data_IF_191052371504
#
_entry.id   IF_191052371504
#
_cell.length_a   1.000
_cell.length_b   1.000
_cell.length_c   1.000
_cell.angle_alpha   90.00
_cell.angle_beta   90.00
_cell.angle_gamma   90.00
#
_symmetry.space_group_name_H-M   'P 1'
#
loop_
_entity.id
_entity.type
_entity.pdbx_description
1 polymer ?
#
# COMPACT_ATOMS: atom_id res chain seq x y z
N UNK A 1 -16.29 51.01 53.44
CA UNK A 1 -16.87 51.73 51.88
C UNK A 1 -17.01 51.19 50.98
N UNK A 2 -17.26 51.25 50.02
CA UNK A 2 -18.24 49.91 49.58
C UNK A 2 -17.55 49.73 47.80
N UNK A 3 -17.84 48.58 47.01
CA UNK A 3 -19.49 47.92 46.66
C UNK A 3 -18.71 46.83 45.86
N UNK A 4 -18.76 45.51 46.49
CA UNK A 4 -18.76 44.17 45.88
C UNK A 4 -20.59 44.75 45.16
N UNK A 5 -21.13 44.09 43.90
CA UNK A 5 -21.53 42.70 43.76
C UNK A 5 -22.25 42.16 42.15
N UNK A 6 -21.50 40.91 42.17
CA UNK A 6 -22.95 40.01 41.57
C UNK A 6 -23.26 39.82 40.26
N UNK A 7 -23.69 39.14 39.24
CA UNK A 7 -24.40 38.04 39.34
C UNK A 7 -24.14 36.85 38.08
N UNK A 8 -23.99 35.83 38.03
CA UNK A 8 -25.25 34.63 38.01
C UNK A 8 -25.93 34.73 37.54
N UNK A 9 -25.54 33.35 36.40
CA UNK A 9 -26.54 32.83 35.67
C UNK A 9 -27.98 33.11 34.74
N UNK A 10 -27.94 32.84 33.58
CA UNK A 10 -28.92 31.83 32.61
C UNK A 10 -29.27 31.26 31.40
N UNK A 11 -29.57 30.14 31.29
CA UNK A 11 -29.84 29.23 30.49
C UNK A 11 -30.60 29.70 29.15
N UNK A 12 -30.43 29.00 27.78
CA UNK A 12 -31.36 28.92 27.02
C UNK A 12 -30.77 28.40 25.47
N UNK A 13 -30.75 27.14 25.06
CA UNK A 13 -31.24 26.57 24.58
C UNK A 13 -31.57 26.85 22.96
N UNK A 14 -31.62 26.08 22.04
CA UNK A 14 -31.69 26.00 20.53
C UNK A 14 -31.32 26.65 19.29
N UNK A 15 -30.70 25.39 18.47
CA UNK A 15 -30.96 25.34 16.85
C UNK A 15 -29.36 25.15 16.55
N UNK A 16 -29.53 24.14 16.32
CA UNK A 16 -29.77 22.74 15.14
C UNK A 16 -28.56 23.05 14.14
N UNK A 17 -27.96 22.30 13.56
CA UNK A 17 -26.66 21.97 12.80
C UNK A 17 -26.35 22.44 11.18
N UNK A 18 -25.49 22.13 10.76
CA UNK A 18 -24.74 21.17 10.49
C UNK A 18 -22.90 21.55 10.55
N UNK A 19 -22.05 20.93 10.89
CA UNK A 19 -20.77 20.90 10.66
C UNK A 19 -20.54 20.65 9.04
N UNK A 20 -19.59 21.31 8.63
CA UNK A 20 -19.35 20.38 7.53
C UNK A 20 -17.73 19.97 7.28
N UNK A 21 -18.04 18.49 7.52
CA UNK A 21 -16.87 17.39 7.41
C UNK A 21 -16.33 17.40 5.92
N UNK A 22 -15.16 17.92 6.24
CA UNK A 22 -14.51 17.93 4.71
C UNK A 22 -12.67 17.61 4.98
N UNK A 23 -12.10 16.50 5.86
CA UNK A 23 -11.35 15.76 5.47
C UNK A 23 -10.89 14.76 3.93
N UNK A 24 -10.66 16.02 3.05
CA UNK A 24 -10.41 15.14 2.09
C UNK A 24 -8.87 14.16 1.73
N UNK A 25 -9.10 13.08 2.57
CA UNK A 25 -7.70 11.79 2.53
C UNK A 25 -8.08 11.43 0.87
N UNK A 26 -6.28 11.57 0.33
CA UNK A 26 -6.83 10.88 -0.87
C UNK A 26 -6.54 9.26 -0.85
N UNK A 27 -7.58 8.60 -1.41
CA UNK A 27 -7.67 7.31 -1.70
C UNK A 27 -7.32 6.87 -2.80
N UNK A 28 -5.69 5.80 -3.08
CA UNK A 28 -5.55 5.30 -4.34
C UNK A 28 -6.61 4.03 -4.64
N UNK A 29 -7.07 4.52 -5.71
CA UNK A 29 -8.26 2.73 -6.16
C UNK A 29 -7.39 1.76 -6.35
N UNK A 30 -7.73 0.47 -5.98
CA UNK A 30 -7.28 -0.69 -6.30
C UNK A 30 -8.98 -1.51 -5.76
N UNK A 31 -9.48 -1.34 -7.28
CA UNK A 31 -10.34 -2.16 -7.72
C UNK A 31 -9.66 -3.50 -8.49
N UNK A 32 -10.31 -4.72 -7.91
CA UNK A 32 -10.79 -6.00 -8.73
C UNK A 32 -9.20 -6.64 -9.24
N UNK A 33 -8.88 -7.90 -8.72
CA UNK A 33 -8.19 -8.88 -9.31
C UNK A 33 -8.50 -10.21 -9.08
N UNK A 34 -8.91 -10.61 -10.32
CA UNK A 34 -9.70 -11.98 -10.80
C UNK A 34 -8.99 -13.16 -10.48
N UNK A 35 -9.76 -13.68 -8.68
CA UNK A 35 -9.10 -15.12 -8.58
C UNK A 35 -9.35 -16.68 -9.27
N UNK A 36 -8.55 -16.54 -10.51
CA UNK A 36 -8.36 -17.95 -11.31
C UNK A 36 -7.54 -18.79 -10.53
N UNK A 37 -7.96 -20.43 -9.93
CA UNK A 37 -7.32 -21.25 -9.52
C UNK A 37 -7.95 -22.53 -10.49
N UNK A 38 -7.36 -23.44 -11.38
CA UNK A 38 -8.05 -24.08 -11.73
C UNK A 38 -8.23 -25.46 -11.08
N UNK A 39 -9.32 -26.66 -11.45
CA UNK A 39 -9.62 -27.48 -10.53
C UNK A 39 -8.99 -28.26 -11.43
N UNK A 40 -8.59 -29.62 -10.77
CA UNK A 40 -8.60 -30.92 -11.03
C UNK A 40 -9.46 -31.61 -9.90
N UNK A 41 -10.46 -32.73 -10.85
CA UNK A 41 -11.98 -32.89 -10.09
C UNK A 41 -11.79 -34.18 -10.89
N UNK A 42 -11.93 -35.33 -9.54
CA UNK A 42 -12.06 -37.04 -9.90
C UNK A 42 -13.25 -37.43 -8.90
N UNK A 43 -14.33 -36.90 -8.90
CA UNK A 43 -15.54 -37.80 -9.38
C UNK A 43 -15.69 -39.31 -8.13
N UNK A 44 -17.00 -38.99 -7.79
CA UNK A 44 -17.60 -39.77 -6.84
C UNK A 44 -18.34 -40.50 -8.40
N UNK A 45 -18.86 -41.80 -7.94
CA UNK A 45 -20.74 -42.40 -7.41
C UNK A 45 -20.50 -43.46 -7.13
N UNK A 46 -21.25 -44.25 -5.94
CA UNK A 46 -22.50 -43.41 -5.01
C UNK A 46 -23.08 -44.80 -3.97
N UNK A 47 -24.24 -44.50 -3.64
CA UNK A 47 -25.32 -45.52 -3.07
C UNK A 47 -24.59 -46.20 -1.73
N UNK A 48 -25.60 -46.36 -0.94
CA UNK A 48 -27.01 -45.91 -0.18
C UNK A 48 -27.07 -46.51 1.16
N UNK A 49 -27.48 -45.78 1.87
CA UNK A 49 -29.11 -46.73 2.73
C UNK A 49 -29.61 -45.40 3.97
N UNK A 50 -31.10 -45.31 4.02
CA UNK A 50 -31.71 -44.79 5.34
C UNK A 50 -31.73 -45.37 6.64
N UNK A 51 -31.79 -44.11 7.13
CA UNK A 51 -31.91 -44.11 8.64
C UNK A 51 -33.21 -44.72 8.78
N UNK A 52 -33.56 -45.68 9.94
CA UNK A 52 -35.11 -45.90 10.49
C UNK A 52 -34.78 -46.53 11.92
N UNK A 53 -35.67 -45.95 12.69
CA UNK A 53 -35.66 -46.35 14.21
C UNK A 53 -35.91 -47.45 15.33
N UNK A 54 -35.35 -47.17 16.39
CA UNK A 54 -35.90 -47.56 18.02
C UNK A 54 -36.07 -49.28 18.07
N UNK A 55 -36.19 -50.02 19.21
CA UNK A 55 -36.02 -49.16 20.26
C UNK A 55 -35.11 -49.91 21.43
N UNK A 56 -34.45 -49.26 22.44
CA UNK A 56 -34.33 -50.15 23.94
C UNK A 56 -35.32 -50.36 24.38
N UNK A 57 -35.01 -52.27 24.91
CA UNK A 57 -36.09 -52.79 25.95
C UNK A 57 -34.79 -52.68 26.98
N UNK A 58 -35.97 -52.60 27.90
CA UNK A 58 -36.10 -52.18 29.32
C UNK A 58 -36.06 -53.84 29.86
N UNK A 59 -35.66 -53.84 31.13
CA UNK A 59 -35.64 -54.84 32.75
C UNK A 59 -35.28 -56.10 32.61
N UNK A 60 -34.72 -57.06 33.70
CA UNK A 60 -34.59 -55.99 34.95
C UNK A 60 -33.73 -56.03 36.10
N UNK A 61 -33.51 -55.54 36.99
CA UNK A 61 -32.68 -55.85 38.02
C UNK A 61 -32.89 -56.80 38.59
N UNK A 62 -31.93 -58.09 39.49
CA UNK A 62 -32.89 -58.91 40.45
C UNK A 62 -31.73 -58.65 41.65
N UNK A 63 -32.13 -57.87 42.79
CA UNK A 63 -31.27 -58.97 43.57
C UNK A 63 -29.77 -58.65 44.56
N UNK A 64 -29.74 -57.89 45.66
CA UNK A 64 -29.25 -58.01 46.57
C UNK A 64 -28.42 -59.52 46.91
N UNK A 65 -27.39 -60.53 46.47
CA UNK A 65 -26.53 -61.47 47.58
C UNK A 65 -24.98 -60.65 47.38
N UNK A 66 -25.18 -60.49 48.48
CA UNK A 66 -23.32 -60.58 49.40
C UNK A 66 -23.51 -62.18 49.37
N UNK A 67 -22.26 -62.34 48.26
CA UNK A 67 -21.57 -63.72 48.97
C UNK A 67 -20.17 -63.74 48.10
N UNK A 68 -19.40 -64.16 49.34
CA UNK A 68 -17.54 -64.23 48.85
C UNK A 68 -17.00 -65.01 47.54
N UNK A 69 -16.28 -64.53 47.00
CA UNK A 69 -15.24 -65.34 46.14
C UNK A 69 -15.91 -65.07 44.98
N UNK A 70 -14.83 -64.36 43.99
CA UNK A 70 -14.35 -65.42 42.33
C UNK A 70 -13.57 -64.13 42.22
N UNK A 71 -12.15 -64.65 42.07
CA UNK A 71 -10.74 -63.87 41.03
C UNK A 71 -11.35 -63.78 39.91
N UNK A 72 -12.09 -64.90 39.45
CA UNK A 72 -12.74 -65.15 37.28
C UNK A 72 -13.71 -63.89 37.28
N UNK A 73 -14.25 -63.43 37.84
CA UNK A 73 -15.37 -61.88 37.51
C UNK A 73 -14.54 -61.02 37.26
N UNK A 74 -13.32 -60.76 38.00
CA UNK A 74 -12.48 -59.42 37.59
C UNK A 74 -11.80 -59.79 36.36
N UNK A 75 -11.06 -61.04 36.67
CA UNK A 75 -10.36 -61.62 34.91
C UNK A 75 -10.62 -61.08 33.56
N UNK A 76 -12.56 -61.71 34.25
CA UNK A 76 -13.30 -61.79 32.87
C UNK A 76 -13.60 -60.17 32.59
N UNK A 77 -13.48 -59.25 33.34
CA UNK A 77 -13.77 -57.85 33.11
C UNK A 77 -12.45 -57.18 32.55
N UNK A 78 -10.96 -58.01 32.75
CA UNK A 78 -9.99 -57.34 32.53
C UNK A 78 -9.50 -57.70 31.40
N UNK A 79 -9.76 -59.28 30.92
CA UNK A 79 -10.09 -59.35 29.30
C UNK A 79 -10.85 -58.87 28.40
N UNK A 80 -11.79 -58.32 28.88
CA UNK A 80 -12.97 -57.93 27.96
C UNK A 80 -12.35 -56.69 27.87
N UNK A 81 -12.23 -55.50 29.09
CA UNK A 81 -11.90 -54.09 29.03
C UNK A 81 -10.68 -53.75 28.25
N UNK A 82 -9.32 -54.93 28.22
CA UNK A 82 -7.84 -54.57 27.59
C UNK A 82 -7.80 -55.38 26.47
N UNK A 83 -8.80 -56.52 25.92
CA UNK A 83 -8.63 -57.19 24.62
C UNK A 83 -7.40 -57.90 24.80
N UNK A 84 -7.83 -59.23 24.17
CA UNK A 84 -6.90 -60.16 23.99
C UNK A 84 -6.47 -59.27 22.38
N UNK A 85 -5.34 -58.89 22.41
CA UNK A 85 -4.46 -59.03 21.32
C UNK A 85 -4.08 -59.45 20.46
N UNK A 86 -4.99 -60.69 19.56
CA UNK A 86 -5.06 -61.54 18.42
C UNK A 86 -3.91 -61.64 17.41
N UNK A 87 -2.67 -61.37 17.99
CA UNK A 87 -1.43 -60.83 17.06
C UNK A 87 -1.70 -62.16 15.85
N UNK A 88 -1.99 -61.89 14.54
CA UNK A 88 -2.13 -62.98 13.93
C UNK A 88 -0.91 -63.20 13.59
N UNK A 89 -0.03 -64.33 14.06
CA UNK A 89 1.59 -64.67 13.33
C UNK A 89 0.89 -64.95 12.17
N UNK A 90 1.58 -64.94 11.69
CA UNK A 90 1.44 -65.06 9.81
C UNK A 90 2.75 -66.27 10.24
N UNK A 91 2.27 -67.60 9.07
CA UNK A 91 2.75 -68.96 9.32
C UNK A 91 4.22 -69.15 8.68
N UNK A 92 5.24 -68.72 8.80
CA UNK A 92 6.08 -68.10 8.27
C UNK A 92 7.20 -67.69 9.40
N UNK A 93 6.97 -67.69 10.17
CA UNK A 93 8.04 -67.37 11.22
C UNK A 93 8.61 -69.01 11.97
N UNK A 94 9.60 -69.28 11.38
CA UNK A 94 10.26 -70.41 12.10
C UNK A 94 10.55 -70.82 13.58
N UNK A 95 9.55 -71.94 14.25
CA UNK A 95 9.21 -71.37 15.37
C UNK A 95 10.82 -71.32 16.42
N UNK A 96 10.80 -70.05 17.12
CA UNK A 96 12.08 -69.70 18.02
C UNK A 96 11.71 -70.71 19.37
N UNK A 97 12.68 -71.22 19.56
CA UNK A 97 13.18 -72.39 20.78
C UNK A 97 11.90 -71.55 21.75
N UNK A 98 11.12 -71.95 22.47
CA UNK A 98 10.75 -71.41 23.78
C UNK A 98 11.94 -70.73 24.71
N UNK A 99 11.58 -69.59 24.81
CA UNK A 99 12.69 -68.94 26.07
C UNK A 99 13.22 -70.09 26.94
N UNK A 100 14.18 -69.98 27.30
CA UNK A 100 13.82 -70.64 28.77
C UNK A 100 13.30 -70.00 30.05
N UNK A 101 12.18 -69.81 30.04
CA UNK A 101 11.32 -68.45 30.88
C UNK A 101 11.59 -69.19 32.19
N UNK A 102 11.52 -70.14 32.36
CA UNK A 102 11.57 -71.04 33.57
C UNK A 102 12.73 -70.20 34.54
N UNK A 103 13.97 -70.12 34.46
CA UNK A 103 15.14 -69.93 34.90
C UNK A 103 15.10 -68.16 35.36
N UNK A 104 14.44 -67.37 34.06
CA UNK A 104 14.40 -65.65 34.14
C UNK A 104 13.30 -65.23 34.49
N UNK A 105 11.94 -66.02 34.73
CA UNK A 105 10.67 -65.45 35.39
C UNK A 105 11.15 -65.77 36.88
N UNK A 106 11.50 -64.18 37.90
CA UNK A 106 11.85 -63.83 38.99
C UNK A 106 10.15 -63.98 39.60
N UNK A 107 10.01 -65.38 40.33
CA UNK A 107 8.49 -65.74 40.71
C UNK A 107 7.69 -64.02 41.47
N UNK A 108 7.12 -63.41 40.55
CA UNK A 108 6.03 -62.57 40.76
C UNK A 108 5.51 -63.16 42.01
N UNK A 109 5.52 -62.38 43.10
CA UNK A 109 4.86 -63.15 44.44
C UNK A 109 3.32 -63.05 43.61
N UNK A 110 2.95 -63.97 44.36
CA UNK A 110 1.34 -64.53 44.01
C UNK A 110 0.77 -64.04 45.00
N UNK A 111 -0.17 -62.90 43.89
CA UNK A 111 -0.87 -62.14 45.16
C UNK A 111 -2.14 -62.65 45.58
N UNK A 112 -2.55 -63.63 46.45
CA UNK A 112 -3.41 -64.37 46.82
C UNK A 112 -4.79 -63.30 46.98
N UNK A 113 -4.95 -62.02 47.79
CA UNK A 113 -5.31 -61.00 48.32
C UNK A 113 -5.20 -59.95 47.70
N UNK A 114 -6.12 -59.20 47.07
CA UNK A 114 -5.99 -58.00 47.02
C UNK A 114 -6.11 -56.79 47.41
N UNK A 115 -4.67 -56.12 47.54
CA UNK A 115 -4.48 -54.73 48.55
C UNK A 115 -5.80 -54.24 48.73
N UNK A 116 -6.64 -53.56 50.56
CA UNK A 116 -7.68 -52.75 50.37
C UNK A 116 -7.30 -51.79 50.24
N UNK A 117 -8.75 -51.02 49.59
CA UNK A 117 -8.35 -49.69 48.60
C UNK A 117 -8.39 -49.11 47.28
N UNK A 118 -7.60 -50.90 46.82
CA UNK A 118 -6.88 -50.36 45.54
C UNK A 118 -8.40 -50.64 44.08
N UNK A 119 -9.70 -50.95 44.77
CA UNK A 119 -10.38 -50.64 43.89
C UNK A 119 -11.34 -48.89 43.87
N UNK A 120 -10.98 -48.57 44.97
CA UNK A 120 -12.02 -46.67 44.85
C UNK A 120 -10.33 -46.01 44.62
N UNK A 121 -8.80 -46.20 44.54
CA UNK A 121 -8.23 -45.92 44.02
C UNK A 121 -8.38 -45.91 42.25
N UNK A 122 -8.63 -47.15 41.79
CA UNK A 122 -9.33 -47.55 40.41
C UNK A 122 -10.17 -46.51 39.88
N UNK A 123 -11.52 -46.48 41.05
CA UNK A 123 -12.64 -46.01 40.77
C UNK A 123 -12.55 -44.32 40.83
N UNK A 124 -11.53 -43.93 41.44
CA UNK A 124 -10.87 -42.25 41.27
C UNK A 124 -10.68 -41.83 40.34
N UNK A 125 -9.32 -42.70 39.82
CA UNK A 125 -8.49 -42.55 38.36
C UNK A 125 -9.61 -42.52 37.42
N UNK A 126 -10.34 -43.47 37.36
CA UNK A 126 -11.17 -43.62 36.08
C UNK A 126 -12.22 -42.73 36.43
N UNK A 127 -13.12 -41.97 36.93
CA UNK A 127 -13.58 -41.03 37.21
C UNK A 127 -12.76 -39.74 37.22
N UNK A 128 -11.13 -39.69 37.10
CA UNK A 128 -10.68 -38.47 36.68
C UNK A 128 -10.32 -38.11 35.11
N UNK A 129 -10.22 -39.76 34.80
CA UNK A 129 -9.64 -40.02 33.52
C UNK A 129 -11.44 -39.59 32.46
N UNK A 130 -12.36 -39.88 32.95
CA UNK A 130 -14.33 -39.24 32.00
C UNK A 130 -13.76 -37.88 32.29
N UNK A 131 -13.62 -37.05 33.42
CA UNK A 131 -13.66 -35.93 33.32
C UNK A 131 -12.63 -35.23 32.39
N UNK A 132 -11.64 -35.73 32.34
CA UNK A 132 -10.87 -35.15 30.50
C UNK A 132 -11.48 -36.17 29.49
N UNK A 133 -12.24 -35.11 28.85
CA UNK A 133 -13.26 -35.35 27.37
C UNK A 133 -11.99 -36.21 26.50
N UNK A 134 -12.56 -37.17 25.03
CA UNK A 134 -11.70 -37.56 24.55
C UNK A 134 -10.39 -36.57 24.06
N UNK A 135 -9.09 -36.89 24.55
CA UNK A 135 -8.08 -36.44 23.92
C UNK A 135 -7.88 -36.55 22.39
N UNK A 136 -7.37 -35.37 22.47
CA UNK A 136 -7.22 -35.26 20.63
C UNK A 136 -5.69 -36.07 20.52
N UNK A 137 -5.22 -36.93 19.81
CA UNK A 137 -4.05 -37.75 20.17
C UNK A 137 -3.46 -36.56 18.23
N UNK A 138 -3.94 -35.89 17.68
CA UNK A 138 -3.20 -35.55 16.54
C UNK A 138 -3.07 -33.75 17.40
N UNK A 139 -3.04 -33.43 18.29
CA UNK A 139 -2.84 -32.45 18.61
C UNK A 139 -1.79 -31.62 18.90
N UNK A 140 -0.26 -32.98 19.41
CA UNK A 140 0.75 -32.39 18.64
C UNK A 140 1.40 -32.14 17.58
N UNK A 141 0.76 -32.72 16.35
CA UNK A 141 1.34 -32.63 15.22
C UNK A 141 0.76 -31.27 14.84
N UNK A 142 -0.96 -31.49 15.19
CA UNK A 142 -1.58 -29.88 14.94
C UNK A 142 -0.75 -28.80 15.58
N UNK A 143 -0.19 -28.90 16.67
CA UNK A 143 0.65 -27.25 17.49
C UNK A 143 1.91 -27.38 16.46
N UNK A 144 2.48 -28.67 15.66
CA UNK A 144 3.85 -28.23 15.16
C UNK A 144 3.54 -27.51 14.13
N UNK A 145 2.28 -27.73 13.40
CA UNK A 145 2.18 -27.02 11.85
C UNK A 145 1.60 -26.01 12.30
N UNK A 146 0.53 -25.47 13.39
CA UNK A 146 0.44 -24.32 13.42
C UNK A 146 1.51 -23.37 14.12
N UNK A 147 2.49 -24.07 14.90
CA UNK A 147 3.69 -23.68 15.15
C UNK A 147 4.82 -22.95 14.09
N UNK A 148 5.06 -23.61 13.01
CA UNK A 148 5.69 -23.57 11.66
C UNK A 148 5.26 -22.36 11.20
N UNK A 149 4.10 -22.35 10.71
CA UNK A 149 2.96 -21.09 10.29
C UNK A 149 2.88 -19.95 10.72
N UNK A 150 3.36 -20.11 12.34
CA UNK A 150 2.75 -19.01 13.24
C UNK A 150 4.45 -18.22 12.88
N UNK A 151 5.35 -19.43 13.53
CA UNK A 151 6.85 -18.61 13.23
C UNK A 151 7.19 -18.01 11.59
N UNK A 152 7.00 -18.50 10.74
CA UNK A 152 7.02 -18.69 9.45
C UNK A 152 6.06 -16.61 8.92
N UNK A 153 4.83 -16.71 9.92
CA UNK A 153 4.55 -15.38 9.53
C UNK A 153 4.86 -14.41 10.28
N UNK A 154 5.67 -14.50 11.39
CA UNK A 154 5.99 -13.35 12.35
C UNK A 154 7.24 -12.98 12.03
N UNK A 155 8.03 -13.89 11.24
CA UNK A 155 9.59 -13.69 10.48
C UNK A 155 8.73 -12.85 8.92
N UNK A 156 7.97 -13.42 8.56
CA UNK A 156 7.48 -12.59 6.97
C UNK A 156 7.04 -10.86 7.73
N UNK A 157 6.14 -11.27 8.37
CA UNK A 157 5.45 -9.50 9.28
C UNK A 157 7.07 -8.66 9.53
N UNK A 158 8.01 -9.06 10.48
CA UNK A 158 8.77 -8.49 11.09
C UNK A 158 9.90 -8.09 9.81
N UNK A 159 9.87 -8.68 8.42
CA UNK A 159 10.72 -8.35 7.51
C UNK A 159 10.36 -7.03 6.42
N UNK A 160 8.54 -7.34 6.65
CA UNK A 160 7.93 -6.52 6.02
C UNK A 160 7.61 -4.77 6.59
N UNK A 161 7.82 -4.96 7.81
CA UNK A 161 7.97 -4.40 8.75
C UNK A 161 9.87 -3.33 8.72
N UNK A 162 10.53 -4.08 8.83
CA UNK A 162 11.78 -3.61 8.44
C UNK A 162 12.00 -2.60 6.87
N UNK A 163 11.31 -3.33 6.03
CA UNK A 163 11.48 -2.88 4.62
C UNK A 163 10.53 -1.77 4.54
N UNK A 164 8.90 -1.71 5.14
CA UNK A 164 8.94 -0.17 5.66
C UNK A 164 9.25 0.46 6.06
N UNK A 165 10.10 0.40 6.96
CA UNK A 165 10.72 1.42 7.98
C UNK A 165 11.79 2.09 6.56
N UNK A 166 12.78 1.25 5.67
CA UNK A 166 13.78 1.65 4.93
C UNK A 166 12.96 2.28 3.85
N UNK A 167 11.99 2.34 3.18
CA UNK A 167 11.43 2.81 2.23
C UNK A 167 10.92 4.04 2.76
N UNK A 168 10.43 3.81 3.99
CA UNK A 168 10.35 5.83 4.45
C UNK A 168 11.52 6.56 4.93
N UNK A 169 12.83 5.73 5.66
CA UNK A 169 13.91 6.51 5.58
C UNK A 169 14.32 7.56 3.97
N UNK A 170 13.99 6.18 3.02
CA UNK A 170 14.51 6.64 1.52
C UNK A 170 13.58 7.73 0.93
N UNK A 171 12.45 7.97 1.21
CA UNK A 171 11.31 8.61 0.58
C UNK A 171 12.35 9.66 2.09
N UNK A 172 12.09 10.02 2.71
CA UNK A 172 12.55 11.30 3.57
C UNK A 172 13.85 11.49 3.02
N UNK A 173 15.06 11.06 3.07
CA UNK A 173 16.15 11.47 1.66
C UNK A 173 15.89 11.91 0.77
N UNK A 174 15.05 11.16 -0.20
CA UNK A 174 14.80 12.02 -1.21
C UNK A 174 13.83 13.35 -1.21
N UNK A 175 13.16 13.54 -0.38
CA UNK A 175 12.14 15.01 -0.14
C UNK A 175 13.50 16.24 0.39
N UNK A 176 14.52 15.80 1.18
CA UNK A 176 15.49 16.31 1.28
C UNK A 176 16.22 16.99 0.28
N UNK A 177 17.19 16.27 -0.80
CA UNK A 177 17.25 16.55 -1.79
C UNK A 177 16.85 17.04 -2.54
N UNK A 178 14.98 16.86 -2.82
CA UNK A 178 14.42 17.64 -3.79
C UNK A 178 14.35 19.29 -3.06
N UNK A 179 13.97 19.38 -1.57
CA UNK A 179 13.63 20.65 -1.46
C UNK A 179 15.23 22.13 -1.40
N UNK A 180 16.33 21.02 -1.74
CA UNK A 180 17.53 21.33 -1.81
C UNK A 180 17.47 22.00 -3.44
N UNK A 181 17.46 20.94 -4.22
CA UNK A 181 17.45 21.11 -5.84
C UNK A 181 16.28 22.37 -5.64
N UNK A 182 15.14 22.43 -5.43
CA UNK A 182 13.62 22.91 -5.80
C UNK A 182 14.25 24.26 -5.41
N UNK A 183 15.42 24.57 -4.16
CA UNK A 183 15.45 25.60 -3.91
C UNK A 183 16.64 26.53 -4.71
N UNK A 184 17.87 25.49 -4.84
CA UNK A 184 18.62 26.41 -6.05
C UNK A 184 18.04 26.57 -6.97
N UNK A 185 17.36 25.55 -7.91
CA UNK A 185 16.55 25.86 -9.29
C UNK A 185 15.58 26.96 -9.38
N UNK A 186 14.94 27.32 -8.39
CA UNK A 186 13.68 28.27 -7.69
C UNK A 186 14.59 29.67 -7.85
N UNK A 187 15.57 29.60 -6.66
CA UNK A 187 16.52 30.88 -6.72
C UNK A 187 17.42 31.32 -7.83
N UNK A 188 18.00 30.36 -8.93
CA UNK A 188 18.53 30.81 -10.38
C UNK A 188 17.71 31.36 -10.92
N UNK A 189 16.40 30.80 -11.03
CA UNK A 189 15.22 31.30 -11.92
C UNK A 189 14.57 32.75 -11.40
N UNK A 190 14.78 32.56 -10.08
CA UNK A 190 14.18 34.18 -9.74
C UNK A 190 15.26 35.38 -9.88
N UNK A 191 16.36 35.27 -9.97
CA UNK A 191 17.71 35.84 -10.49
C UNK A 191 17.34 36.33 -11.81
N UNK A 192 17.40 35.18 -12.84
CA UNK A 192 17.65 35.34 -14.06
C UNK A 192 15.83 35.93 -14.43
N UNK A 193 14.70 35.45 -13.82
CA UNK A 193 13.37 36.40 -14.15
C UNK A 193 13.63 37.73 -13.67
N UNK A 194 13.98 38.19 -13.17
CA UNK A 194 14.53 39.63 -12.57
C UNK A 194 15.11 40.25 -13.47
N UNK A 195 16.33 39.56 -14.61
CA UNK A 195 17.10 40.37 -14.99
C UNK A 195 16.33 40.44 -16.70
N UNK A 196 15.53 39.60 -16.95
CA UNK A 196 15.20 39.43 -18.04
C UNK A 196 13.82 40.43 -18.52
N UNK A 197 13.08 40.75 -17.41
CA UNK A 197 11.91 41.39 -17.55
C UNK A 197 11.87 42.73 -17.81
N UNK A 198 13.14 43.41 -17.12
CA UNK A 198 12.78 44.88 -17.71
C UNK A 198 13.47 44.83 -18.63
N UNK A 199 14.35 44.04 -19.29
CA UNK A 199 14.68 44.36 -20.95
C UNK A 199 13.42 43.91 -21.94
N UNK A 200 13.13 43.11 -21.61
CA UNK A 200 11.46 42.69 -22.25
C UNK A 200 10.45 43.93 -22.12
N UNK A 201 10.40 44.87 -20.74
CA UNK A 201 9.44 45.79 -20.92
C UNK A 201 10.41 47.19 -21.04
N UNK A 202 11.23 47.22 -21.37
CA UNK A 202 12.01 48.36 -21.66
C UNK A 202 12.17 49.46 -19.74
N UNK A 203 12.13 48.46 -18.28
CA UNK A 203 11.80 49.07 -17.34
C UNK A 203 10.97 47.86 -16.71
N UNK A 204 10.10 48.52 -15.66
CA UNK A 204 9.42 47.64 -14.28
C UNK A 204 10.68 46.80 -13.96
N UNK A 205 9.80 45.92 -12.94
CA UNK A 205 10.64 44.81 -12.30
C UNK A 205 9.67 43.65 -11.94
N UNK A 206 9.86 42.48 -11.91
CA UNK A 206 9.44 41.24 -11.14
C UNK A 206 10.06 40.42 -10.33
N UNK A 207 8.91 39.59 -10.00
CA UNK A 207 9.87 38.66 -8.44
C UNK A 207 8.88 37.29 -8.24
N UNK A 208 9.22 36.73 -8.30
CA UNK A 208 8.90 35.19 -7.86
C UNK A 208 8.53 35.17 -6.27
N UNK A 209 7.54 35.06 -5.71
CA UNK A 209 7.25 34.73 -4.84
C UNK A 209 6.56 33.36 -4.40
N UNK A 210 6.98 32.57 -2.98
CA UNK A 210 6.37 31.30 -2.46
C UNK A 210 5.08 31.40 -1.30
N UNK A 211 3.81 31.23 -2.23
CA UNK A 211 2.48 31.33 -1.37
C UNK A 211 2.98 30.27 -0.13
N UNK A 212 3.98 29.59 0.46
CA UNK A 212 4.36 28.87 1.68
C UNK A 212 5.75 28.46 1.70
N UNK A 213 6.56 29.32 2.71
CA UNK A 213 7.87 29.22 2.06
C UNK A 213 8.51 28.57 3.34
N UNK A 214 7.27 27.71 3.80
CA UNK A 214 8.11 26.74 4.78
C UNK A 214 7.86 25.06 4.50
N UNK A 215 7.02 25.52 3.88
CA UNK A 215 6.49 23.96 2.85
C UNK A 215 7.48 24.26 1.33
N UNK A 216 8.21 23.95 1.11
CA UNK A 216 8.58 24.08 -0.57
C UNK A 216 8.14 23.16 -1.35
N UNK A 217 8.22 21.99 -1.14
CA UNK A 217 7.23 20.59 -1.74
C UNK A 217 5.63 20.66 -2.09
N UNK A 218 4.92 21.57 -1.05
CA UNK A 218 3.58 22.10 -1.53
C UNK A 218 3.32 22.89 -1.60
N UNK A 219 4.33 24.15 -1.67
CA UNK A 219 3.99 25.78 -1.79
C UNK A 219 3.80 26.08 -3.35
N UNK A 220 2.93 26.88 -3.55
CA UNK A 220 2.53 27.78 -4.93
C UNK A 220 3.70 28.87 -5.23
N UNK A 221 3.62 29.32 -6.36
CA UNK A 221 4.80 29.91 -6.90
C UNK A 221 3.79 31.06 -7.69
N UNK A 222 3.58 32.35 -7.02
CA UNK A 222 3.60 33.63 -7.13
C UNK A 222 3.80 34.25 -8.07
N UNK A 223 3.52 34.76 -9.14
CA UNK A 223 4.41 36.12 -9.85
C UNK A 223 3.71 37.45 -9.96
N UNK A 224 4.69 37.99 -9.40
CA UNK A 224 4.61 39.80 -9.07
C UNK A 224 5.20 40.53 -9.93
N UNK A 225 4.77 41.54 -10.85
CA UNK A 225 5.12 42.32 -11.65
C UNK A 225 4.50 43.72 -11.85
N UNK A 226 5.60 44.66 -12.04
CA UNK A 226 5.67 45.73 -12.43
C UNK A 226 6.10 46.50 -13.29
N UNK A 227 4.91 46.80 -14.44
CA UNK A 227 5.10 46.66 -15.35
C UNK A 227 5.83 48.78 -15.18
N UNK A 228 6.58 49.27 -16.52
CA UNK A 228 6.74 50.88 -16.50
C UNK A 228 5.72 51.45 -16.12
N UNK A 229 5.36 52.41 -15.67
CA UNK A 229 4.72 53.55 -15.02
C UNK A 229 3.09 52.79 -14.19
N UNK A 230 3.57 51.43 -13.93
CA UNK A 230 2.05 50.99 -13.05
C UNK A 230 2.31 50.46 -11.42
N UNK A 231 1.66 49.90 -10.84
CA UNK A 231 1.73 49.17 -9.85
C UNK A 231 2.19 47.79 -9.70
N UNK A 232 2.84 47.04 -8.79
CA UNK A 232 2.57 45.68 -8.92
C UNK A 232 1.69 45.00 -8.44
N UNK A 233 1.80 43.92 -9.67
CA UNK A 233 0.15 43.03 -9.49
C UNK A 233 0.40 42.15 -9.86
N UNK A 234 -0.23 40.62 -9.06
CA UNK A 234 -0.24 39.65 -9.59
C UNK A 234 -1.04 39.53 -10.63
N UNK A 235 0.17 38.35 -11.67
CA UNK A 235 -0.31 37.96 -13.03
C UNK A 235 -1.90 38.25 -13.65
N UNK A 236 -2.87 37.92 -12.92
CA UNK A 236 -4.29 37.39 -12.93
C UNK A 236 -4.69 39.06 -13.41
N UNK A 237 -4.19 40.27 -12.96
CA UNK A 237 -4.61 41.82 -13.00
C UNK A 237 -3.88 42.51 -13.69
N UNK A 238 -3.32 41.41 -14.98
CA UNK A 238 -2.26 42.44 -15.68
C UNK A 238 -3.25 42.29 -17.24
N UNK A 239 -3.35 43.35 -17.67
CA UNK A 239 -3.34 43.20 -19.49
C UNK A 239 -2.91 41.69 -20.22
N UNK A 240 -3.78 41.81 -21.26
CA UNK A 240 -3.63 40.62 -21.70
C UNK A 240 -2.33 40.66 -22.41
N UNK A 241 -1.38 41.32 -23.27
CA UNK A 241 -0.23 41.63 -23.92
C UNK A 241 0.43 41.97 -22.33
N UNK A 242 0.44 42.62 -21.57
CA UNK A 242 1.49 41.94 -20.49
C UNK A 242 1.60 40.89 -19.49
N UNK A 243 0.47 40.40 -19.19
CA UNK A 243 0.87 38.88 -19.49
C UNK A 243 1.27 38.08 -19.72
N UNK A 244 1.08 38.00 -21.27
CA UNK A 244 1.57 37.10 -22.36
C UNK A 244 3.21 37.20 -22.29
N UNK A 245 3.71 38.55 -22.37
CA UNK A 245 4.95 38.70 -21.99
C UNK A 245 5.71 38.38 -20.78
N UNK A 246 4.73 38.80 -19.91
CA UNK A 246 5.69 38.28 -18.29
C UNK A 246 5.69 37.01 -18.44
N UNK A 247 4.69 36.04 -18.77
CA UNK A 247 4.90 34.77 -19.23
C UNK A 247 6.07 34.36 -20.09
N UNK A 248 6.34 34.90 -20.73
CA UNK A 248 7.76 34.62 -22.00
C UNK A 248 8.81 35.17 -21.33
N UNK A 249 8.76 35.84 -20.48
CA UNK A 249 9.80 36.37 -19.65
C UNK A 249 10.37 35.22 -18.64
N UNK A 250 9.32 34.35 -18.00
CA UNK A 250 9.65 33.47 -17.08
C UNK A 250 9.91 31.96 -18.13
N UNK A 251 9.39 32.08 -18.96
CA UNK A 251 9.72 30.87 -19.94
C UNK A 251 11.00 31.10 -20.37
N UNK A 252 11.52 32.15 -20.86
CA UNK A 252 12.63 32.18 -20.82
C UNK A 252 13.75 31.93 -19.78
N UNK A 253 13.22 32.71 -18.88
CA UNK A 253 14.73 32.56 -17.29
C UNK A 253 14.58 30.87 -17.22
N UNK A 254 13.74 30.14 -17.15
CA UNK A 254 13.43 28.51 -16.94
C UNK A 254 14.60 28.04 -18.12
N UNK A 255 14.62 28.54 -19.69
CA UNK A 255 15.04 28.11 -20.38
C UNK A 255 16.27 28.44 -20.32
N UNK A 256 16.77 29.45 -20.22
CA UNK A 256 18.62 29.63 -19.56
C UNK A 256 18.89 29.10 -18.19
N UNK A 257 18.03 29.04 -17.46
CA UNK A 257 18.47 28.19 -16.43
C UNK A 257 18.90 26.39 -16.45
N UNK A 258 17.95 26.06 -17.11
CA UNK A 258 17.43 24.65 -17.87
C UNK A 258 17.30 24.39 -19.08
N UNK A 259 18.66 24.77 -19.73
CA UNK A 259 18.79 24.39 -21.40
C UNK A 259 18.04 23.25 -22.01
N UNK A 260 17.13 23.43 -22.54
CA UNK A 260 16.71 21.95 -23.61
C UNK A 260 17.39 21.70 -24.71
N UNK A 261 17.35 20.49 -25.16
CA UNK A 261 17.83 20.75 -26.73
C UNK A 261 17.46 21.52 -27.92
N UNK A 262 16.05 20.91 -27.67
CA UNK A 262 14.69 21.44 -28.72
C UNK A 262 13.88 22.05 -27.59
N UNK A 263 13.45 23.26 -28.39
CA UNK A 263 12.10 24.42 -27.73
C UNK A 263 11.38 24.57 -29.14
N UNK A 264 9.68 24.12 -28.90
CA UNK A 264 8.67 24.16 -30.08
C UNK A 264 7.47 25.68 -29.28
N UNK A 265 7.52 26.56 -29.97
CA UNK A 265 6.95 27.86 -29.94
C UNK A 265 5.89 27.82 -30.64
N UNK A 266 4.38 27.96 -29.93
CA UNK A 266 3.69 28.11 -31.05
C UNK A 266 2.75 29.33 -30.59
N UNK A 267 2.34 30.20 -31.36
CA UNK A 267 2.00 31.71 -31.51
C UNK A 267 2.22 32.70 -30.41
N UNK A 268 3.32 32.62 -29.60
CA UNK A 268 3.37 32.85 -28.55
C UNK A 268 3.64 34.57 -28.68
N UNK A 269 4.52 35.40 -29.74
CA UNK A 269 4.18 36.26 -30.09
C UNK A 269 3.49 37.07 -30.98
N UNK A 270 1.82 36.59 -31.28
CA UNK A 270 0.42 36.75 -31.27
C UNK A 270 0.04 37.85 -30.44
N UNK A 271 0.72 37.92 -29.07
CA UNK A 271 -0.02 38.97 -28.19
C UNK A 271 0.62 39.72 -28.04
N UNK A 272 1.98 40.27 -28.66
CA UNK A 272 2.99 40.82 -28.57
C UNK A 272 2.67 41.79 -29.21
N UNK A 273 3.07 43.57 -29.05
CA UNK A 273 3.20 44.29 -30.53
C UNK A 273 4.40 44.64 -31.01
N UNK A 274 4.76 45.07 -32.15
CA UNK A 274 5.70 45.24 -33.36
C UNK A 274 7.18 45.81 -32.19
N UNK A 275 6.95 46.42 -31.21
CA UNK A 275 7.99 46.84 -30.22
C UNK A 275 8.47 45.87 -29.60
N UNK A 276 7.43 45.08 -28.69
CA UNK A 276 7.76 44.24 -28.16
C UNK A 276 8.59 42.75 -28.38
N UNK A 277 7.79 42.38 -29.92
CA UNK A 277 8.36 41.27 -30.76
C UNK A 277 10.34 41.64 -31.34
N UNK A 278 10.50 42.79 -31.31
CA UNK A 278 11.77 42.82 -31.56
C UNK A 278 12.62 42.74 -30.45
N UNK A 279 12.31 42.82 -29.03
CA UNK A 279 13.39 42.33 -28.27
C UNK A 279 13.08 41.36 -28.02
N UNK A 280 11.98 40.21 -28.25
CA UNK A 280 11.29 38.91 -27.84
C UNK A 280 12.83 38.16 -28.92
N UNK A 281 12.65 38.39 -30.09
CA UNK A 281 13.56 38.09 -30.80
C UNK A 281 15.29 37.91 -30.38
N UNK A 282 15.39 39.20 -30.40
CA UNK A 282 16.77 39.09 -29.55
C UNK A 282 17.33 38.30 -28.72
N UNK A 283 16.16 38.20 -27.70
CA UNK A 283 16.54 37.20 -26.65
C UNK A 283 16.24 35.82 -27.13
N UNK A 284 15.59 35.15 -27.99
CA UNK A 284 15.19 33.90 -28.53
C UNK A 284 16.94 34.24 -29.65
N UNK A 285 17.96 34.89 -30.37
CA UNK A 285 18.89 34.48 -31.02
C UNK A 285 19.88 34.46 -30.04
N UNK A 286 19.50 34.73 -29.16
CA UNK A 286 20.54 34.56 -27.61
C UNK A 286 20.69 33.41 -27.48
N UNK A 287 19.48 32.85 -27.34
CA UNK A 287 19.22 31.36 -26.55
C UNK A 287 19.56 30.24 -27.73
N UNK A 288 19.08 30.53 -28.42
CA UNK A 288 19.50 30.18 -29.81
C UNK A 288 20.48 29.32 -30.38
N UNK A 289 21.38 30.27 -29.86
CA UNK A 289 22.90 29.73 -29.57
C UNK A 289 23.31 27.96 -29.02
N UNK A 290 22.20 27.83 -27.94
CA UNK A 290 22.29 26.83 -26.93
C UNK A 290 21.56 25.87 -27.42
N UNK A 291 20.08 26.31 -27.69
CA UNK A 291 19.27 25.41 -27.66
C UNK A 291 18.07 25.64 -28.83
N UNK A 292 17.77 24.51 -29.90
CA UNK A 292 17.23 24.53 -31.26
C UNK A 292 15.42 24.73 -30.61
N UNK A 293 15.16 26.15 -32.00
CA UNK A 293 13.98 26.58 -31.75
C UNK A 293 13.06 26.12 -32.71
N UNK A 294 12.27 25.92 -32.57
CA UNK A 294 10.88 25.74 -33.89
C UNK A 294 9.81 26.52 -33.31
N UNK A 295 9.51 27.65 -34.26
CA UNK A 295 8.52 28.97 -33.82
C UNK A 295 7.82 28.79 -34.79
N UNK A 296 6.45 28.47 -34.39
CA UNK A 296 5.01 28.41 -35.24
C UNK A 296 4.53 30.44 -35.06
N UNK A 297 4.84 31.26 -36.17
CA UNK A 297 3.90 32.32 -36.25
C UNK A 297 3.93 32.36 -37.10
N UNK A 298 2.55 33.57 -37.27
CA UNK A 298 2.32 34.24 -38.61
C UNK A 298 3.06 36.14 -38.72
N UNK A 299 3.66 36.51 -37.37
CA UNK A 299 4.36 37.74 -37.34
C UNK A 299 5.82 37.88 -38.14
N UNK A 300 5.89 38.71 -38.99
CA UNK A 300 6.65 39.03 -40.41
C UNK A 300 8.00 38.85 -39.70
N UNK A 301 8.57 40.17 -38.49
CA UNK A 301 9.63 39.64 -38.17
C UNK A 301 10.02 38.61 -37.78
N UNK A 302 9.29 37.90 -37.04
CA UNK A 302 10.02 36.67 -36.09
C UNK A 302 10.31 35.94 -37.66
N UNK A 303 9.60 35.50 -38.33
CA UNK A 303 9.93 34.93 -40.07
C UNK A 303 11.17 35.40 -40.33
N UNK A 304 11.11 36.84 -40.27
CA UNK A 304 12.61 37.21 -41.12
C UNK A 304 13.69 37.14 -40.00
N UNK A 305 13.76 36.60 -39.22
CA UNK A 305 14.98 36.36 -38.12
C UNK A 305 15.35 35.05 -37.96
N UNK A 306 14.21 33.94 -39.01
CA UNK A 306 15.08 32.89 -38.89
C UNK A 306 16.09 32.27 -40.12
N UNK A 307 16.42 31.23 -39.65
CA UNK A 307 17.74 30.66 -40.58
C UNK A 307 16.66 29.42 -41.47
N UNK A 308 15.90 29.04 -41.58
CA UNK A 308 15.44 28.09 -42.14
C UNK A 308 13.77 28.49 -42.25
N UNK A 309 12.59 29.02 -42.82
CA UNK A 309 11.40 28.40 -43.07
C UNK A 309 11.02 27.60 -43.77
N UNK A 310 9.97 26.95 -42.34
CA UNK A 310 8.79 25.81 -43.46
C UNK A 310 7.67 26.20 -43.68
N UNK A 311 6.81 26.58 -44.90
CA UNK A 311 5.66 27.00 -45.08
C UNK A 311 4.88 25.66 -45.43
N UNK A 312 3.42 25.57 -44.32
CA UNK A 312 2.71 24.47 -44.84
C UNK A 312 1.59 25.55 -45.80
N UNK A 313 1.75 24.56 -47.08
CA UNK A 313 0.38 24.80 -48.00
C UNK A 313 -0.49 23.66 -48.47
N UNK A 314 -1.89 24.18 -48.60
CA UNK A 314 -2.85 23.06 -49.04
C UNK A 314 -2.85 23.09 -50.28
N UNK A 315 -2.78 21.97 -50.64
CA UNK A 315 -3.02 21.83 -52.15
C UNK A 315 -4.70 21.51 -52.72
N UNK A 316 -5.25 21.58 -54.05
CA UNK A 316 -6.36 21.64 -54.51
C UNK A 316 -6.92 19.84 -53.87
N UNK A 317 -6.32 19.19 -53.79
CA UNK A 317 -6.43 17.97 -52.85
C UNK A 317 -7.15 18.24 -51.56
N UNK A 318 -6.85 18.90 -51.13
CA UNK A 318 -6.83 19.12 -49.38
C UNK A 318 -5.91 18.47 -48.71
N UNK A 319 -4.84 18.36 -49.11
CA UNK A 319 -3.67 17.61 -48.46
C UNK A 319 -2.78 18.64 -48.16
N UNK A 320 -2.26 18.53 -47.05
CA UNK A 320 -1.14 19.60 -46.62
C UNK A 320 0.05 19.61 -46.99
N UNK A 321 0.77 19.92 -47.81
CA UNK A 321 2.22 19.83 -48.40
C UNK A 321 2.49 20.83 -47.31
N UNK A 322 3.99 20.68 -47.20
CA UNK A 322 5.14 21.07 -46.71
C UNK A 322 6.32 21.69 -47.62
N UNK A 323 6.44 23.16 -47.46
CA UNK A 323 7.98 23.51 -48.60
C UNK A 323 8.81 24.43 -47.40
N UNK A 324 10.41 24.43 -47.92
CA UNK A 324 10.87 24.48 -46.58
C UNK A 324 11.97 25.44 -47.84
N UNK A 325 12.38 26.64 -47.26
CA UNK A 325 12.84 28.08 -47.70
C UNK A 325 13.97 28.38 -46.53
N UNK A 326 15.09 28.02 -47.15
CA UNK A 326 16.38 28.36 -46.29
C UNK A 326 16.60 29.85 -46.54
N UNK A 327 16.77 30.55 -45.46
CA UNK A 327 17.10 32.41 -45.53
C UNK A 327 18.68 32.28 -45.59
N UNK A 328 19.24 32.61 -47.03
CA UNK A 328 20.67 33.03 -47.30
C UNK A 328 20.94 34.59 -46.04
N UNK A 329 21.51 34.53 -45.59
CA UNK A 329 22.09 35.24 -44.29
C UNK A 329 23.40 36.17 -45.23
N UNK A 330 23.75 37.11 -45.45
CA UNK A 330 24.32 38.26 -46.07
C UNK A 330 25.41 38.70 -45.40
#
# INVERSE_FOLDING_TARGET
MPICPTNAAKRSLSSSGPRPNRSRRWKPGWRNWPNERPLLRKKQPALSARRSERPVPRSPWPGRHCAAGKPRYVKQRIEKDLGLVELELAESVTAQTPLPIRPLVSQLPVVEKLPKGLEEEIQRIKARTRRLERVNPNAPDNYAEVQERHQFLTEQSADLGTASEKLRQVVAELDELMEIAFRETFDAIAIRFSELFPILFEGGVARLELTEPDDLLSSGVDIIARPPGKRAQRLALLSGGERSLTAAALLFAILHVSPTPFCVLDEVDAALDEANVGRFRALLEELAQQTQFIIITHNRGTVEAADTIYGVSMGADGVSQVVSLEMDRE
#
